data_IF_765594626901
#
_entry.id   IF_765594626901
#
_cell.length_a   1.000
_cell.length_b   1.000
_cell.length_c   1.000
_cell.angle_alpha   90.00
_cell.angle_beta   90.00
_cell.angle_gamma   90.00
#
_symmetry.space_group_name_H-M   'P 1'
#
loop_
_entity.id
_entity.type
_entity.pdbx_description
1 polymer ?
#
# COMPACT_ATOMS: atom_id res chain seq x y z
N UNK A 1 41.01 2.02 -18.01
CA UNK A 1 40.25 1.27 -17.67
C UNK A 1 39.15 1.81 -16.41
N UNK A 2 37.37 1.78 -16.84
CA UNK A 2 36.52 2.18 -16.13
C UNK A 2 36.95 1.80 -14.66
N UNK A 3 36.60 2.91 -13.55
CA UNK A 3 36.86 2.65 -12.14
C UNK A 3 35.36 1.46 -11.86
N UNK A 4 35.71 0.49 -10.94
CA UNK A 4 34.02 -0.06 -10.27
C UNK A 4 34.26 0.28 -8.75
N UNK A 5 33.11 1.00 -8.73
CA UNK A 5 33.01 1.63 -7.43
C UNK A 5 31.34 1.15 -6.94
N UNK A 6 31.53 0.36 -5.55
CA UNK A 6 30.57 -0.39 -4.72
C UNK A 6 29.51 -0.17 -4.01
N UNK A 7 29.68 0.85 -3.60
CA UNK A 7 28.89 1.95 -2.49
C UNK A 7 28.07 2.76 -2.72
N UNK A 8 28.37 3.20 -3.73
CA UNK A 8 27.46 4.31 -4.64
C UNK A 8 27.75 4.59 -6.12
N UNK A 9 27.79 3.61 -7.39
CA UNK A 9 27.87 3.58 -8.17
C UNK A 9 26.88 4.55 -9.26
N UNK A 10 27.43 5.02 -10.13
CA UNK A 10 26.99 5.97 -10.96
C UNK A 10 25.71 5.14 -11.98
N UNK A 11 25.91 3.53 -12.19
CA UNK A 11 24.96 3.20 -12.68
C UNK A 11 25.55 1.36 -11.77
N UNK A 12 24.48 0.66 -11.87
CA UNK A 12 24.73 -0.82 -11.26
C UNK A 12 24.31 -1.81 -12.58
N UNK A 13 24.64 -2.85 -12.56
CA UNK A 13 25.24 -3.60 -13.80
C UNK A 13 24.79 -5.08 -12.69
N UNK A 14 23.68 -5.79 -12.84
CA UNK A 14 23.38 -6.77 -12.65
C UNK A 14 23.58 -7.74 -13.77
N UNK A 15 23.96 -9.06 -13.18
CA UNK A 15 24.55 -10.53 -14.04
C UNK A 15 23.77 -11.49 -13.37
N UNK A 16 22.85 -12.25 -13.97
CA UNK A 16 22.45 -13.24 -13.85
C UNK A 16 22.70 -14.50 -14.21
N UNK A 17 22.95 -15.64 -13.86
CA UNK A 17 23.97 -16.61 -14.81
C UNK A 17 22.79 -18.07 -14.35
N UNK A 18 22.37 -18.95 -15.57
CA UNK A 18 21.28 -19.81 -15.55
C UNK A 18 21.79 -20.39 -16.50
N UNK A 19 22.28 -22.09 -16.28
CA UNK A 19 22.64 -23.13 -17.46
C UNK A 19 23.26 -22.23 -18.70
N UNK A 20 24.43 -21.88 -18.03
CA UNK A 20 25.27 -21.14 -19.10
C UNK A 20 24.79 -19.96 -20.27
N UNK A 21 23.79 -19.49 -19.52
CA UNK A 21 23.84 -18.41 -20.14
C UNK A 21 23.29 -17.25 -19.03
N UNK A 22 24.28 -16.21 -19.73
CA UNK A 22 23.98 -14.80 -18.89
C UNK A 22 23.10 -13.78 -19.20
N UNK A 23 22.24 -13.03 -18.52
CA UNK A 23 21.62 -12.22 -18.47
C UNK A 23 22.14 -10.93 -18.19
N UNK A 24 22.73 -9.85 -18.94
CA UNK A 24 22.83 -8.61 -18.45
C UNK A 24 21.92 -7.20 -18.03
N UNK A 25 22.09 -6.81 -17.07
CA UNK A 25 20.83 -5.85 -16.83
C UNK A 25 21.57 -4.46 -15.94
N UNK A 26 21.36 -3.25 -16.72
CA UNK A 26 21.27 -1.93 -16.14
C UNK A 26 20.45 -1.60 -15.32
N UNK A 27 20.57 -1.62 -13.88
CA UNK A 27 19.52 -0.62 -13.22
C UNK A 27 19.39 1.06 -13.03
N UNK A 28 18.13 1.06 -13.98
CA UNK A 28 18.32 2.69 -14.53
C UNK A 28 17.58 3.28 -13.14
N UNK A 29 16.87 2.88 -12.10
CA UNK A 29 16.30 3.17 -10.68
C UNK A 29 17.46 3.60 -9.66
N UNK A 30 18.53 2.60 -9.33
CA UNK A 30 19.61 3.13 -8.47
C UNK A 30 19.19 2.70 -6.97
N UNK A 31 18.36 3.30 -6.01
CA UNK A 31 17.88 3.17 -5.13
C UNK A 31 16.48 2.30 -5.33
N UNK A 32 15.85 1.25 -4.38
CA UNK A 32 14.98 0.05 -4.20
C UNK A 32 13.43 1.23 -4.69
N UNK A 33 12.69 1.02 -5.99
CA UNK A 33 11.47 2.00 -5.86
C UNK A 33 10.29 2.02 -5.14
N UNK A 34 10.47 0.98 -3.84
CA UNK A 34 9.50 0.87 -2.64
C UNK A 34 9.72 2.12 -1.99
N UNK A 35 11.17 2.76 -2.18
CA UNK A 35 11.48 3.86 -0.87
C UNK A 35 11.28 5.23 -1.78
N UNK A 36 10.01 5.85 -1.01
CA UNK A 36 8.99 7.06 -1.37
C UNK A 36 9.91 8.32 -0.58
N UNK A 37 10.20 8.12 0.28
CA UNK A 37 11.28 9.01 1.08
C UNK A 37 10.40 9.74 2.00
N UNK A 38 9.32 9.26 2.07
CA UNK A 38 8.67 9.85 3.22
C UNK A 38 8.66 8.99 4.80
N UNK A 39 9.20 7.87 4.67
CA UNK A 39 9.16 7.52 5.52
C UNK A 39 10.67 6.94 6.36
N UNK A 40 10.37 7.05 7.68
CA UNK A 40 11.94 7.10 8.41
C UNK A 40 12.41 5.50 8.83
N UNK A 41 13.69 5.87 8.84
CA UNK A 41 14.02 4.17 9.14
C UNK A 41 13.85 3.97 10.11
N UNK A 42 13.97 2.37 10.76
CA UNK A 42 13.72 1.98 11.95
C UNK A 42 12.62 0.96 12.47
N UNK A 43 11.77 1.08 11.02
CA UNK A 43 9.95 0.40 11.59
C UNK A 43 10.58 -0.94 11.47
N UNK A 44 10.15 -2.39 12.18
CA UNK A 44 10.10 -3.42 12.03
C UNK A 44 9.57 -4.15 10.78
N UNK A 45 9.77 -4.84 9.55
CA UNK A 45 9.20 -5.14 8.81
C UNK A 45 7.83 -4.77 7.84
N UNK A 46 7.71 -3.41 7.54
CA UNK A 46 6.68 -2.14 7.34
C UNK A 46 6.51 -2.92 6.01
N UNK A 47 4.95 -2.85 5.68
CA UNK A 47 4.70 -3.22 4.35
C UNK A 47 5.27 -2.37 3.06
N UNK A 48 5.57 -3.14 2.23
CA UNK A 48 6.29 -2.14 1.31
C UNK A 48 6.07 -1.23 0.44
N UNK A 49 6.01 -0.17 0.17
CA UNK A 49 4.80 0.82 -0.37
C UNK A 49 4.59 0.79 -2.32
N UNK A 50 5.62 0.00 -2.78
CA UNK A 50 5.23 -0.60 -3.83
C UNK A 50 4.11 -1.75 -4.04
N UNK A 51 4.11 -2.85 -2.87
CA UNK A 51 3.30 -3.48 -2.48
C UNK A 51 1.82 -2.86 -2.30
N UNK A 52 1.49 -2.03 -1.24
CA UNK A 52 0.80 -1.12 -1.20
C UNK A 52 -0.16 -0.60 -2.23
N UNK A 53 0.60 -0.18 -3.23
CA UNK A 53 0.14 0.32 -4.52
C UNK A 53 -0.63 -0.71 -5.50
N UNK A 54 -0.02 -1.80 -5.21
CA UNK A 54 -0.48 -2.76 -6.39
C UNK A 54 -1.20 -3.28 -5.76
N UNK A 55 -2.35 -3.65 -4.02
CA UNK A 55 -3.05 -3.62 -3.38
C UNK A 55 -3.80 -3.02 -3.87
N UNK A 56 -3.87 -1.62 -3.82
CA UNK A 56 -4.48 -0.44 -4.15
C UNK A 56 -4.77 -0.61 -5.08
N UNK A 57 -4.00 -0.88 -6.58
CA UNK A 57 -4.78 -1.31 -7.79
C UNK A 57 -5.35 -2.38 -8.52
N UNK A 58 -5.12 -3.48 -7.91
CA UNK A 58 -5.87 -4.96 -7.79
C UNK A 58 -7.44 -4.52 -6.61
N UNK A 59 -7.13 -3.88 -6.08
CA UNK A 59 -8.75 -3.33 -5.12
C UNK A 59 -9.72 -2.27 -6.08
N UNK A 60 -8.74 -1.88 -7.06
CA UNK A 60 -9.41 -0.78 -8.02
C UNK A 60 -9.92 0.74 -7.32
N UNK A 61 -8.86 1.00 -6.35
CA UNK A 61 -9.16 2.14 -5.96
C UNK A 61 -8.99 3.19 -7.04
N UNK A 62 -8.03 3.68 -8.01
CA UNK A 62 -7.82 4.64 -9.20
C UNK A 62 -9.37 4.90 -9.25
N UNK A 63 -10.67 4.06 -9.54
CA UNK A 63 -11.56 4.30 -10.46
C UNK A 63 -12.88 4.56 -9.30
N UNK A 64 -12.03 3.82 -7.69
CA UNK A 64 -13.34 4.15 -6.55
C UNK A 64 -13.01 5.66 -6.11
N UNK A 65 -11.57 6.43 -5.99
CA UNK A 65 -11.31 7.82 -5.82
C UNK A 65 -11.76 8.31 -6.68
N UNK A 66 -12.02 8.50 -7.97
CA UNK A 66 -12.49 9.16 -9.28
C UNK A 66 -14.37 9.39 -8.96
N UNK A 67 -14.59 8.39 -8.43
CA UNK A 67 -16.31 8.46 -7.85
C UNK A 67 -15.99 8.31 -6.70
N UNK A 68 -15.41 9.21 -5.55
CA UNK A 68 -15.72 9.86 -4.68
C UNK A 68 -15.93 8.81 -3.57
N UNK A 69 -15.28 7.44 -3.42
CA UNK A 69 -15.75 6.47 -2.53
C UNK A 69 -14.61 6.65 -1.65
N UNK A 70 -14.72 6.13 -0.18
CA UNK A 70 -13.85 6.80 0.49
C UNK A 70 -12.68 5.61 0.88
N UNK A 71 -11.77 5.05 1.49
CA UNK A 71 -10.72 4.25 1.84
C UNK A 71 -10.98 4.09 2.92
N UNK A 72 -11.00 3.14 3.72
CA UNK A 72 -10.43 2.46 5.23
C UNK A 72 -9.58 1.73 5.22
N UNK A 73 -8.42 1.85 5.90
CA UNK A 73 -7.44 1.37 6.50
C UNK A 73 -7.54 0.98 8.38
N UNK A 74 -7.91 -0.25 8.31
CA UNK A 74 -8.27 -0.02 10.37
C UNK A 74 -7.50 -1.44 10.91
N UNK A 75 -6.41 -1.09 10.25
CA UNK A 75 -4.85 -1.34 10.87
C UNK A 75 -3.69 -1.23 10.32
N UNK A 76 -3.48 0.00 9.92
CA UNK A 76 -2.85 1.36 9.27
C UNK A 76 -1.24 1.01 9.48
N UNK A 77 -1.25 0.23 10.64
CA UNK A 77 0.11 0.55 11.23
C UNK A 77 1.04 1.94 10.91
N UNK A 78 2.24 2.39 9.91
CA UNK A 78 2.54 3.44 9.55
C UNK A 78 1.98 4.14 8.46
N UNK A 79 0.41 3.65 8.82
CA UNK A 79 0.08 4.90 7.27
C UNK A 79 0.22 4.36 5.96
N UNK A 80 1.42 3.28 5.37
CA UNK A 80 1.47 3.43 4.39
C UNK A 80 0.40 2.86 3.07
N UNK A 81 -0.62 1.99 3.51
CA UNK A 81 -2.05 1.89 2.72
C UNK A 81 -2.66 3.26 2.44
N UNK A 82 -2.87 4.01 3.38
CA UNK A 82 -3.75 5.18 3.02
C UNK A 82 -2.92 6.56 2.61
N UNK A 83 -1.74 6.29 2.65
CA UNK A 83 -1.01 7.68 2.22
C UNK A 83 -0.27 7.54 0.39
N UNK A 84 -0.26 5.62 0.13
CA UNK A 84 -0.62 5.58 -1.15
C UNK A 84 -1.49 5.77 -2.26
N UNK A 85 -2.48 5.57 -0.79
CA UNK A 85 -4.08 5.88 -1.67
C UNK A 85 -4.20 7.28 -2.15
N UNK A 86 -3.61 8.09 -0.72
CA UNK A 86 -3.59 9.65 -0.89
C UNK A 86 -2.63 10.11 -2.20
N UNK A 87 -1.76 9.82 -2.49
CA UNK A 87 -0.67 9.89 -3.46
C UNK A 87 -1.45 9.32 -4.90
N UNK A 88 -2.19 8.32 -4.77
CA UNK A 88 -2.85 7.82 -6.50
C UNK A 88 -4.15 8.64 -6.74
N UNK A 89 -4.71 8.99 -5.66
CA UNK A 89 -6.21 10.14 -5.74
C UNK A 89 -5.77 11.42 -6.29
N UNK A 90 -4.60 11.93 -6.09
CA UNK A 90 -3.95 13.50 -5.67
C UNK A 90 -3.48 13.19 -7.45
N UNK A 91 -3.06 11.98 -8.21
CA UNK A 91 -1.95 12.00 -9.29
C UNK A 91 -0.26 12.61 -9.14
N UNK A 92 -0.46 12.17 -7.82
CA UNK A 92 1.31 12.40 -7.05
C UNK A 92 2.22 11.42 -8.06
N UNK A 93 3.54 11.51 -8.73
CA UNK A 93 3.92 10.58 -9.56
C UNK A 93 5.11 10.04 -7.72
N UNK A 94 4.96 8.34 -7.87
CA UNK A 94 5.40 8.00 -6.46
C UNK A 94 7.08 7.99 -6.35
N UNK A 95 7.91 8.49 -7.16
CA UNK A 95 9.31 9.02 -6.97
C UNK A 95 9.11 10.80 -7.23
N UNK A 96 8.70 11.50 -7.21
CA UNK A 96 8.23 12.77 -7.28
C UNK A 96 9.56 13.53 -6.45
N UNK A 97 9.70 12.99 -5.38
CA UNK A 97 10.42 13.36 -3.85
C UNK A 97 11.57 13.12 -4.07
N UNK A 98 11.75 12.36 -4.97
CA UNK A 98 13.43 11.58 -5.03
C UNK A 98 14.41 12.00 -5.75
N UNK A 99 15.54 12.20 -5.15
CA UNK A 99 16.66 13.35 -5.41
C UNK A 99 17.57 12.63 -6.75
N UNK A 100 17.97 11.25 -6.94
CA UNK A 100 18.76 10.42 -7.66
C UNK A 100 17.53 9.04 -8.37
N UNK A 101 18.25 8.82 -9.71
CA UNK A 101 18.39 7.78 -10.22
C UNK A 101 19.11 6.93 -11.18
N UNK A 102 19.61 5.84 -11.28
CA UNK A 102 20.26 5.46 -11.81
C UNK A 102 20.64 5.68 -13.26
N UNK A 103 19.81 6.16 -14.11
CA UNK A 103 19.67 7.06 -15.39
C UNK A 103 20.54 8.36 -15.72
N UNK A 104 19.92 8.79 -14.30
CA UNK A 104 20.98 9.72 -14.21
C UNK A 104 22.52 9.96 -14.61
N UNK A 105 23.36 8.64 -14.10
CA UNK A 105 24.42 9.01 -14.26
C UNK A 105 24.76 8.15 -15.78
N UNK A 106 23.50 7.77 -16.76
CA UNK A 106 23.79 7.10 -17.83
C UNK A 106 23.86 8.37 -18.89
N UNK A 107 25.57 8.33 -19.87
CA UNK A 107 25.98 8.89 -20.75
C UNK A 107 24.85 9.55 -21.72
N UNK A 108 23.67 8.47 -22.19
CA UNK A 108 22.71 9.04 -23.46
C UNK A 108 21.49 9.29 -22.45
N UNK A 109 21.81 9.96 -20.97
CA UNK A 109 20.35 10.23 -20.56
C UNK A 109 20.15 11.88 -20.76
N UNK A 110 19.02 12.64 -21.38
CA UNK A 110 18.69 13.28 -21.77
C UNK A 110 17.94 14.71 -21.08
N UNK A 111 18.74 15.16 -20.01
CA UNK A 111 18.32 16.22 -19.12
C UNK A 111 17.08 16.98 -19.45
N UNK A 112 16.98 17.56 -20.81
CA UNK A 112 15.85 18.45 -21.07
C UNK A 112 15.11 17.39 -21.09
N UNK A 113 14.43 16.60 -21.41
CA UNK A 113 13.29 15.46 -21.22
C UNK A 113 12.76 15.15 -19.69
N UNK A 114 13.97 15.22 -19.33
CA UNK A 114 13.94 15.02 -17.61
C UNK A 114 13.10 16.00 -16.72
N UNK A 115 13.74 17.16 -17.37
CA UNK A 115 13.13 18.63 -16.33
C UNK A 115 11.71 18.61 -17.11
N UNK A 116 11.17 18.46 -18.29
CA UNK A 116 10.02 18.39 -18.31
C UNK A 116 9.03 17.72 -18.07
N UNK A 117 9.59 16.30 -17.83
CA UNK A 117 9.15 14.99 -17.04
C UNK A 117 8.56 15.07 -15.55
N UNK A 118 9.58 15.86 -15.13
CA UNK A 118 9.53 16.34 -13.57
C UNK A 118 8.55 17.70 -13.46
N UNK A 119 8.48 18.32 -14.48
CA UNK A 119 7.75 20.07 -14.72
C UNK A 119 6.40 19.49 -14.63
N UNK A 120 6.02 18.65 -15.54
CA UNK A 120 4.50 17.65 -15.53
C UNK A 120 4.17 16.96 -14.12
N UNK A 121 5.01 16.29 -14.05
CA UNK A 121 4.55 15.52 -12.70
C UNK A 121 4.56 16.26 -11.53
N UNK A 122 5.08 17.90 -11.42
CA UNK A 122 4.91 18.54 -10.18
C UNK A 122 3.34 19.56 -10.77
N UNK A 123 3.05 19.77 -11.53
CA UNK A 123 1.93 20.55 -12.39
C UNK A 123 0.65 19.70 -12.15
N UNK A 124 0.63 17.98 -12.48
CA UNK A 124 -0.16 16.95 -12.01
C UNK A 124 -0.41 16.92 -10.57
N UNK A 125 0.44 16.62 -9.60
CA UNK A 125 0.29 17.25 -8.09
C UNK A 125 -0.37 17.87 -7.76
N UNK A 126 0.23 19.56 -8.20
CA UNK A 126 -0.80 20.80 -7.87
C UNK A 126 -2.24 20.77 -8.12
N UNK A 127 -2.20 20.20 -9.25
CA UNK A 127 -3.82 20.07 -9.53
C UNK A 127 -4.79 19.24 -8.95
N UNK A 128 -3.78 18.08 -8.80
CA UNK A 128 -4.78 16.94 -8.11
C UNK A 128 -5.07 17.43 -6.48
N UNK A 129 -3.95 17.77 -5.99
CA UNK A 129 -4.17 18.18 -4.67
C UNK A 129 -4.63 19.82 -4.07
N UNK A 130 -5.33 20.10 -5.30
CA UNK A 130 -6.16 21.63 -5.60
C UNK A 130 -7.50 20.79 -5.58
N UNK A 131 -7.75 19.93 -5.90
CA UNK A 131 -8.78 19.16 -6.24
C UNK A 131 -9.85 18.62 -5.03
N UNK A 132 -10.75 17.78 -5.30
CA UNK A 132 -12.13 17.36 -4.03
C UNK A 132 -11.24 15.85 -3.68
N UNK A 133 -10.49 15.25 -2.50
CA UNK A 133 -9.53 14.34 -2.72
C UNK A 133 -10.90 13.46 -1.94
N UNK A 134 -11.14 12.32 -2.33
CA UNK A 134 -12.16 11.38 -1.68
C UNK A 134 -11.33 11.25 -0.33
N UNK A 135 -12.31 10.88 0.57
CA UNK A 135 -11.85 10.58 2.47
C UNK A 135 -11.17 9.35 2.38
N UNK A 136 -9.90 9.16 3.07
CA UNK A 136 -9.02 8.16 3.26
C UNK A 136 -9.14 8.37 4.53
N UNK A 137 -9.06 6.99 5.48
CA UNK A 137 -8.99 6.79 7.24
C UNK A 137 -7.81 5.95 6.82
N UNK A 138 -6.94 5.77 8.21
CA UNK A 138 -6.51 5.10 9.18
C UNK A 138 -6.71 5.00 10.39
N UNK A 139 -6.86 3.61 10.51
CA UNK A 139 -6.55 3.45 12.71
C UNK A 139 -5.99 2.51 12.97
N UNK A 140 -5.41 2.28 14.08
CA UNK A 140 -4.77 1.57 14.60
C UNK A 140 -4.95 1.35 16.74
N UNK A 141 -4.58 0.00 16.94
CA UNK A 141 -4.40 0.13 18.32
C UNK A 141 -3.31 1.14 19.05
N UNK A 142 -2.13 0.88 18.45
CA UNK A 142 -0.60 1.43 18.55
C UNK A 142 -0.37 2.75 18.27
N UNK A 143 -0.58 3.58 19.59
CA UNK A 143 -0.32 5.30 19.63
C UNK A 143 1.53 5.42 18.93
N UNK A 144 2.36 4.24 19.24
CA UNK A 144 4.08 4.52 18.36
C UNK A 144 3.13 4.39 16.89
N UNK A 145 2.43 3.49 16.37
CA UNK A 145 2.28 3.19 15.07
C UNK A 145 1.30 4.54 14.45
N UNK A 146 0.62 4.75 14.95
CA UNK A 146 -0.15 6.54 14.46
C UNK A 146 1.33 7.72 14.28
N UNK A 147 1.46 7.85 15.27
CA UNK A 147 2.69 8.62 15.63
C UNK A 147 3.83 8.82 14.37
N UNK A 148 4.24 7.47 13.81
CA UNK A 148 4.56 6.92 12.79
C UNK A 148 3.69 7.65 11.61
N UNK A 149 2.48 6.96 11.68
CA UNK A 149 1.99 7.42 10.20
C UNK A 149 1.41 8.66 10.17
N UNK A 150 1.53 9.58 10.79
CA UNK A 150 1.35 11.17 10.95
C UNK A 150 2.53 11.89 10.77
N UNK A 151 3.37 11.14 11.28
CA UNK A 151 4.73 11.65 10.54
C UNK A 151 5.34 11.21 9.41
N UNK A 152 4.97 9.74 8.99
CA UNK A 152 5.12 9.96 7.16
C UNK A 152 3.89 10.85 6.16
N UNK A 153 2.65 11.06 7.31
CA UNK A 153 1.79 11.82 5.98
C UNK A 153 2.31 12.95 5.59
N UNK A 154 2.73 13.17 7.12
CA UNK A 154 3.46 15.31 7.17
C UNK A 154 5.04 15.25 6.08
N UNK A 155 5.69 14.37 6.02
CA UNK A 155 6.70 14.19 5.15
C UNK A 155 6.19 13.85 3.51
N UNK A 156 5.13 13.28 3.33
CA UNK A 156 4.69 13.31 2.24
C UNK A 156 4.19 13.92 1.71
N UNK A 157 3.47 14.85 2.54
CA UNK A 157 2.26 16.27 2.73
C UNK A 157 1.07 15.87 2.29
N UNK A 158 0.83 14.73 2.85
CA UNK A 158 -0.23 14.26 2.80
C UNK A 158 -1.31 14.57 4.43
N UNK A 159 -1.11 14.87 4.92
CA UNK A 159 -1.35 15.51 6.58
C UNK A 159 -2.96 15.85 6.72
N UNK A 160 -3.08 16.71 5.41
CA UNK A 160 -4.90 17.22 5.68
C UNK A 160 -5.75 16.23 4.99
N UNK A 161 -5.22 15.38 3.77
CA UNK A 161 -5.94 14.50 2.85
C UNK A 161 -6.39 12.71 3.80
N UNK A 162 -5.64 12.70 4.66
CA UNK A 162 -5.59 11.27 5.31
C UNK A 162 -5.93 11.36 6.90
N UNK A 163 -6.89 10.86 7.51
CA UNK A 163 -7.38 11.24 8.52
C UNK A 163 -6.90 10.14 9.61
N UNK A 164 -6.02 10.01 10.67
CA UNK A 164 -5.74 9.20 12.01
C UNK A 164 -6.15 9.08 12.86
N UNK A 165 -6.76 7.56 13.25
CA UNK A 165 -7.55 7.90 14.33
C UNK A 165 -7.15 6.71 15.14
N UNK A 166 -6.97 6.46 16.87
CA UNK A 166 -6.66 5.58 17.38
C UNK A 166 -7.73 4.56 17.84
N UNK A 167 -7.97 3.31 16.94
CA UNK A 167 -8.89 2.44 17.55
C UNK A 167 -8.66 1.31 17.68
N UNK A 168 -8.94 0.06 18.51
CA UNK A 168 -9.22 -0.74 18.44
C UNK A 168 -10.13 -1.61 17.30
N UNK A 169 -9.91 -2.94 16.09
CA UNK A 169 -10.49 -2.91 15.35
C UNK A 169 -11.75 -3.50 15.56
N UNK A 170 -12.20 -4.26 16.36
CA UNK A 170 -13.05 -4.14 17.23
C UNK A 170 -14.33 -3.08 17.27
N UNK A 171 -13.92 -1.79 17.64
CA UNK A 171 -14.56 -0.65 17.68
C UNK A 171 -14.75 0.23 16.35
N UNK A 172 -14.28 -0.04 15.31
CA UNK A 172 -13.98 0.53 13.79
C UNK A 172 -15.35 0.37 13.09
N UNK A 173 -15.39 1.34 12.56
CA UNK A 173 -17.37 1.87 11.97
C UNK A 173 -16.79 1.78 10.96
N UNK A 174 -17.45 2.23 9.77
CA UNK A 174 -17.32 3.06 8.54
C UNK A 174 -17.92 4.59 9.22
N UNK A 175 -16.90 5.68 9.00
CA UNK A 175 -16.75 6.83 9.12
C UNK A 175 -17.91 7.57 8.87
N UNK A 176 -18.48 8.69 10.04
CA UNK A 176 -19.65 9.40 9.95
C UNK A 176 -19.67 10.10 8.86
N UNK A 177 -20.54 10.12 7.79
CA UNK A 177 -20.30 10.66 6.54
C UNK A 177 -19.82 10.56 5.16
N UNK A 178 -18.81 9.14 5.50
CA UNK A 178 -18.22 8.57 4.59
C UNK A 178 -19.09 7.95 3.29
N UNK A 179 -18.54 7.96 2.45
CA UNK A 179 -19.18 7.24 1.41
C UNK A 179 -19.39 5.67 1.34
N UNK A 180 -19.46 4.87 0.83
CA UNK A 180 -18.99 3.63 1.26
C UNK A 180 -18.17 3.29 -0.37
N UNK A 181 -17.42 2.51 0.31
CA UNK A 181 -16.17 2.54 -0.79
C UNK A 181 -15.22 1.21 -0.33
N UNK A 182 -13.74 1.34 0.38
CA UNK A 182 -12.79 0.07 0.45
C UNK A 182 -12.36 0.26 1.90
N UNK A 183 -12.25 -1.04 2.63
CA UNK A 183 -11.52 -1.13 3.70
C UNK A 183 -11.08 -2.25 3.34
N UNK A 184 -9.85 -1.98 3.38
CA UNK A 184 -8.25 -3.26 2.89
C UNK A 184 -8.05 -3.26 4.70
N UNK A 185 -7.53 -4.51 4.97
CA UNK A 185 -6.55 -4.83 6.23
C UNK A 185 -5.63 -5.65 5.60
N UNK A 186 -4.15 -5.22 6.48
CA UNK A 186 -2.88 -6.15 6.77
C UNK A 186 -3.30 -6.40 7.96
N UNK A 187 -3.79 -7.37 8.57
CA UNK A 187 -3.73 -8.14 10.10
C UNK A 187 -2.56 -8.70 10.03
N UNK A 188 -1.72 -9.09 11.00
CA UNK A 188 -0.78 -10.01 11.45
C UNK A 188 -1.30 -11.31 11.23
N UNK A 189 -0.38 -12.23 10.35
CA UNK A 189 -0.94 -13.22 9.68
C UNK A 189 0.04 -14.55 10.35
N UNK A 190 0.94 -14.19 11.63
CA UNK A 190 1.89 -15.15 12.11
C UNK A 190 3.04 -15.72 11.37
N UNK A 191 4.10 -15.53 11.38
CA UNK A 191 5.66 -15.31 10.96
C UNK A 191 6.27 -17.26 12.13
N UNK A 192 5.76 -17.50 12.77
CA UNK A 192 6.21 -18.01 13.49
C UNK A 192 4.94 -19.62 13.85
N UNK A 193 5.52 -20.74 14.36
CA UNK A 193 4.81 -21.65 14.59
C UNK A 193 4.09 -21.61 16.12
N UNK A 194 2.81 -21.71 15.79
CA UNK A 194 1.57 -21.38 17.38
C UNK A 194 1.54 -19.82 16.93
N UNK A 195 1.49 -18.77 16.32
CA UNK A 195 0.98 -17.44 16.17
C UNK A 195 -0.08 -17.75 15.39
N UNK A 196 -0.41 -18.42 14.27
CA UNK A 196 -1.77 -18.86 13.87
C UNK A 196 -3.25 -19.04 14.67
N UNK A 197 -2.68 -20.12 15.35
CA UNK A 197 -3.92 -20.07 16.56
C UNK A 197 -4.22 -19.25 17.23
N UNK A 198 -3.63 -18.25 17.50
CA UNK A 198 -3.53 -16.95 18.38
C UNK A 198 -4.27 -15.88 17.85
N UNK A 199 -4.48 -16.22 16.49
CA UNK A 199 -4.64 -14.59 15.61
C UNK A 199 -6.09 -15.12 15.31
N UNK A 200 -6.66 -16.36 15.14
CA UNK A 200 -7.60 -16.79 14.65
C UNK A 200 -8.86 -16.10 15.32
N UNK A 201 -8.75 -15.77 16.77
CA UNK A 201 -9.99 -14.74 17.24
C UNK A 201 -10.33 -13.38 16.11
N UNK A 202 -8.79 -12.93 16.05
CA UNK A 202 -8.97 -11.87 15.44
C UNK A 202 -9.52 -11.65 13.86
N UNK A 203 -8.93 -12.94 13.01
CA UNK A 203 -9.99 -12.92 12.08
C UNK A 203 -11.54 -13.72 11.73
N UNK A 204 -12.02 -14.05 12.72
CA UNK A 204 -13.32 -14.59 13.41
C UNK A 204 -13.93 -12.72 13.02
N UNK A 205 -13.38 -12.21 14.22
CA UNK A 205 -13.51 -10.84 13.96
C UNK A 205 -13.67 -9.91 13.05
N UNK A 206 -12.84 -9.84 12.12
CA UNK A 206 -12.56 -9.44 11.03
C UNK A 206 -13.82 -9.74 9.68
N UNK A 207 -14.42 -10.87 10.10
CA UNK A 207 -14.94 -11.56 9.52
C UNK A 207 -16.86 -10.68 10.08
N UNK A 208 -16.94 -10.83 11.51
CA UNK A 208 -18.03 -10.44 11.83
C UNK A 208 -18.14 -8.90 11.99
N UNK A 209 -17.29 -7.93 11.54
CA UNK A 209 -17.33 -6.74 11.69
C UNK A 209 -17.70 -6.31 10.12
N UNK A 210 -17.43 -7.17 9.46
CA UNK A 210 -17.51 -7.10 8.08
C UNK A 210 -19.07 -7.22 7.67
N UNK A 211 -19.49 -8.17 8.37
CA UNK A 211 -21.06 -8.67 8.20
C UNK A 211 -21.79 -7.61 9.06
N UNK A 212 -21.50 -7.09 10.22
CA UNK A 212 -22.32 -6.46 10.84
C UNK A 212 -22.43 -4.69 10.98
N UNK A 213 -21.05 -4.58 10.37
CA UNK A 213 -20.92 -2.71 10.43
C UNK A 213 -20.09 -2.50 9.01
N UNK A 214 -20.20 -3.27 7.86
CA UNK A 214 -19.68 -2.28 6.83
C UNK A 214 -20.51 -3.10 5.43
N UNK A 215 -21.93 -2.76 5.65
CA UNK A 215 -22.96 -3.03 4.86
C UNK A 215 -22.71 -2.12 3.49
N UNK A 216 -22.31 -3.12 2.35
CA UNK A 216 -22.18 -2.11 0.62
C UNK A 216 -20.62 -1.50 0.57
N UNK A 217 -19.71 -1.35 1.74
CA UNK A 217 -18.32 -1.47 1.20
C UNK A 217 -17.94 -3.00 0.89
N UNK A 218 -16.41 -2.84 -0.24
CA UNK A 218 -15.79 -4.18 -0.63
C UNK A 218 -14.89 -4.27 0.32
N UNK A 219 -14.28 -4.96 1.11
CA UNK A 219 -13.81 -5.53 1.85
C UNK A 219 -12.36 -6.26 1.34
N UNK A 220 -11.26 -5.98 1.61
CA UNK A 220 -10.28 -6.82 1.42
C UNK A 220 -9.00 -6.76 2.46
N UNK A 221 -8.69 -8.27 2.52
CA UNK A 221 -7.81 -8.98 3.31
C UNK A 221 -6.47 -8.98 2.74
N UNK A 222 -4.81 -9.25 3.43
CA UNK A 222 -3.92 -9.81 3.20
C UNK A 222 -3.59 -10.85 4.31
N UNK A 223 -3.89 -11.80 3.68
CA UNK A 223 -2.52 -12.86 4.10
C UNK A 223 -1.63 -13.90 3.95
N UNK A 224 -1.07 -14.55 4.18
CA UNK A 224 -0.03 -15.52 3.76
C UNK A 224 -0.76 -17.22 4.32
N UNK A 225 -1.13 -16.97 5.35
CA UNK A 225 -2.25 -18.08 5.85
C UNK A 225 -3.69 -18.62 5.79
N UNK A 226 -3.75 -19.42 4.78
CA UNK A 226 -4.68 -19.94 4.38
C UNK A 226 -6.00 -20.63 5.49
N UNK A 227 -5.46 -20.79 6.70
CA UNK A 227 -5.79 -21.36 7.59
C UNK A 227 -6.60 -19.75 8.22
N UNK A 228 -6.13 -18.61 8.81
CA UNK A 228 -6.66 -17.20 8.64
C UNK A 228 -7.35 -16.75 7.93
N UNK A 229 -7.40 -17.28 6.54
CA UNK A 229 -8.44 -16.33 5.60
C UNK A 229 -9.58 -17.25 5.49
N UNK A 230 -9.84 -18.41 6.09
CA UNK A 230 -10.92 -19.28 6.43
C UNK A 230 -11.67 -18.59 7.44
N UNK A 231 -10.84 -18.30 8.64
CA UNK A 231 -11.15 -17.64 9.68
C UNK A 231 -12.22 -16.30 9.99
N UNK A 232 -11.98 -15.74 8.68
CA UNK A 232 -12.95 -14.59 8.03
C UNK A 232 -14.46 -14.70 8.21
N UNK A 233 -14.30 -15.93 7.97
CA UNK A 233 -16.22 -16.98 7.90
C UNK A 233 -17.01 -16.15 6.56
N UNK A 234 -16.26 -15.91 5.49
CA UNK A 234 -17.03 -15.47 4.66
C UNK A 234 -16.31 -16.04 3.09
N UNK A 235 -17.86 -15.80 1.95
CA UNK A 235 -16.59 -16.92 0.61
C UNK A 235 -16.03 -15.35 0.11
N UNK A 236 -14.71 -15.41 0.03
CA UNK A 236 -14.09 -14.38 -0.95
C UNK A 236 -14.79 -14.25 -2.59
N UNK A 237 -15.20 -13.17 -3.13
CA UNK A 237 -15.40 -13.40 -4.48
C UNK A 237 -14.28 -13.46 -5.71
N UNK A 238 -12.88 -12.63 -4.74
CA UNK A 238 -11.90 -12.81 -5.80
C UNK A 238 -10.34 -12.78 -4.60
N UNK A 239 -9.45 -13.41 -5.28
CA UNK A 239 -7.78 -13.83 -4.74
C UNK A 239 -7.02 -13.44 -5.56
N UNK A 240 -5.99 -12.37 -5.24
CA UNK A 240 -4.92 -12.41 -5.91
C UNK A 240 -3.65 -12.84 -4.92
N UNK A 241 -2.74 -13.57 -5.83
CA UNK A 241 -1.20 -13.78 -5.44
C UNK A 241 -0.61 -12.79 -5.08
N UNK A 242 0.06 -12.71 -4.34
CA UNK A 242 1.25 -11.33 -3.68
C UNK A 242 2.11 -12.11 -2.92
N UNK A 243 3.48 -10.92 -3.27
CA UNK A 243 4.80 -11.20 -2.89
C UNK A 243 5.16 -10.28 -1.89
N UNK A 244 4.70 -10.23 -0.50
CA UNK A 244 5.53 -9.58 0.65
C UNK A 244 7.18 -10.06 0.64
N UNK A 245 7.90 -9.12 0.41
CA UNK A 245 9.55 -9.95 0.11
C UNK A 245 9.65 -11.33 -0.41
N UNK A 246 9.85 -11.97 0.51
CA UNK A 246 9.76 -13.72 0.12
C UNK A 246 8.80 -14.55 0.37
N UNK A 247 7.99 -14.16 1.29
CA UNK A 247 6.69 -14.13 1.49
C UNK A 247 5.98 -14.22 1.18
N UNK A 248 4.73 -15.64 0.36
CA UNK A 248 3.95 -15.34 -0.75
C UNK A 248 2.59 -14.96 -0.03
N UNK A 249 1.57 -14.15 -0.23
CA UNK A 249 0.57 -13.80 0.38
C UNK A 249 -0.80 -13.76 -0.52
N UNK A 250 -1.92 -13.56 0.00
CA UNK A 250 -2.82 -13.53 -0.99
C UNK A 250 -3.85 -12.37 -0.50
N UNK A 251 -4.33 -11.43 -1.59
CA UNK A 251 -5.08 -10.41 -0.83
C UNK A 251 -6.71 -11.09 -1.65
N UNK A 252 -7.20 -10.93 -0.78
CA UNK A 252 -9.31 -11.50 -1.04
C UNK A 252 -9.86 -10.85 -0.66
N UNK A 253 -10.93 -10.21 -1.16
CA UNK A 253 -11.84 -9.63 -1.88
C UNK A 253 -12.90 -10.05 -1.84
N UNK A 254 -13.97 -9.57 -0.53
CA UNK A 254 -15.32 -9.52 -0.13
C UNK A 254 -15.96 -7.81 -0.45
N UNK A 255 -17.37 -8.89 -1.47
CA UNK A 255 -18.79 -8.28 -1.37
C UNK A 255 -19.28 -7.77 0.13
N UNK A 256 -19.59 -6.85 0.57
CA UNK A 256 -20.08 -6.62 1.76
C UNK A 256 -21.45 -6.18 1.75
N UNK A 257 -22.41 -7.04 2.12
CA UNK A 257 -23.67 -6.32 1.34
C UNK A 257 -24.92 -7.29 3.46
N UNK A 258 -25.80 -6.37 3.25
CA UNK A 258 -26.93 -6.49 4.20
C UNK A 258 -27.65 -8.27 4.21
N UNK A 259 -27.33 -9.33 4.86
CA UNK A 259 -28.36 -10.13 4.80
C UNK A 259 -27.35 -11.36 4.22
N UNK A 260 -27.95 -12.63 4.68
CA UNK A 260 -27.63 -13.75 3.52
C UNK A 260 -28.03 -13.71 2.15
N UNK A 261 -27.09 -13.92 1.25
CA UNK A 261 -27.05 -14.21 -0.02
C UNK A 261 -27.48 -15.50 -0.15
N UNK A 262 -28.63 -16.12 -0.32
CA UNK A 262 -28.99 -17.03 -1.16
C UNK A 262 -28.55 -17.27 -2.21
N UNK A 263 -27.89 -18.40 -2.57
CA UNK A 263 -27.41 -18.87 -3.88
C UNK A 263 -28.41 -19.94 -4.17
N UNK A 264 -29.26 -19.01 -5.20
CA UNK A 264 -30.19 -19.81 -6.08
C UNK A 264 -29.36 -20.64 -7.06
#
# INVERSE_FOLDING_TARGET
RPSVETHEPSIRINVYLIRDQATVSLDLSGESLHLRGYRTRGEKAPLKETLAASILYLAGWPDAAREGKSLLDAMCGSGTIPLEAAAMAADVAPALGRRYFGFLGWKQHDAGVWSELLSEARVRREKGLAGSLPQIFGSDESAAALAAATENAKRAGFEKYVHFSRARFEEVSPPAGAAPGLIILNPPYGERLGEEEELKPLYSQIGDSFKKRFSGWTGFVITSSPILAKEVGLQPKQKFPLFNGALECRLFKYELYAGTRRTS
#
